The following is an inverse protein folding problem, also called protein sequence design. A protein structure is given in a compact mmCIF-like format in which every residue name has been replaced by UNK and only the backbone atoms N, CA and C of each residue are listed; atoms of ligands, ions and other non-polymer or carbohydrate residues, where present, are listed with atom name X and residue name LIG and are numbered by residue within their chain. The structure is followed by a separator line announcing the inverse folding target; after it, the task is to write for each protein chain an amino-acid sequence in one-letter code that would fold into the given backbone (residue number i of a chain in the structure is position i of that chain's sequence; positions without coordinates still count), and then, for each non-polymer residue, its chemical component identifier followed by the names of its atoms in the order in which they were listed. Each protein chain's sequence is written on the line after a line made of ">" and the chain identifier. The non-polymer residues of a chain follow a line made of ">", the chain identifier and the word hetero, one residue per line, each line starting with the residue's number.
data_IF_065289807346
#
_entry.id   IF_065289807346
#
_cell.length_a   1.000
_cell.length_b   1.000
_cell.length_c   1.000
_cell.angle_alpha   90.00
_cell.angle_beta   90.00
_cell.angle_gamma   90.00
#
_symmetry.space_group_name_H-M   'P 1'
#
loop_
_entity.id
_entity.type
_entity.pdbx_description
1 polymer ?
#
# COMPACT_ATOMS: atom_id res chain seq x y z
N UNK A 1 19.97 -11.58 23.31
CA UNK A 1 19.17 -10.44 23.72
C UNK A 1 18.95 -9.75 22.04
N UNK A 2 17.60 -9.82 21.28
CA UNK A 2 17.39 -9.89 20.17
C UNK A 2 16.56 -8.93 19.55
N UNK A 3 17.07 -8.32 18.95
CA UNK A 3 16.23 -7.03 18.49
C UNK A 3 14.53 -6.60 18.86
N UNK A 4 14.77 -6.53 19.85
CA UNK A 4 13.01 -5.46 20.30
C UNK A 4 12.42 -4.56 19.91
N UNK A 5 13.39 -3.82 20.00
CA UNK A 5 13.64 -2.40 19.38
C UNK A 5 13.58 -2.30 17.76
N UNK A 6 14.19 -3.72 17.08
CA UNK A 6 14.07 -3.47 15.17
C UNK A 6 13.13 -4.42 14.61
N UNK A 7 12.52 -5.30 15.97
CA UNK A 7 11.07 -5.75 15.49
C UNK A 7 9.99 -5.36 15.46
N UNK A 8 9.99 -4.22 16.73
CA UNK A 8 8.71 -2.97 16.50
C UNK A 8 8.82 -2.18 15.06
N UNK A 9 9.99 -1.63 14.78
CA UNK A 9 10.66 -0.87 13.86
C UNK A 9 10.31 -1.72 12.36
N UNK A 10 10.77 -2.95 12.64
CA UNK A 10 10.23 -3.58 11.14
C UNK A 10 9.22 -3.83 10.80
N UNK A 11 8.26 -4.43 11.74
CA UNK A 11 6.96 -3.96 11.93
C UNK A 11 6.13 -3.19 11.34
N UNK A 12 6.64 -1.83 11.90
CA UNK A 12 5.55 -0.95 11.85
C UNK A 12 6.26 -0.63 9.92
N UNK A 13 7.36 -0.23 9.80
CA UNK A 13 7.89 -0.34 8.62
C UNK A 13 6.84 -0.90 7.52
N UNK A 14 6.66 -2.42 7.92
CA UNK A 14 6.06 -3.23 6.96
C UNK A 14 4.61 -2.84 6.98
N UNK A 15 4.16 -2.94 8.26
CA UNK A 15 2.61 -2.38 8.35
C UNK A 15 2.44 -1.06 7.21
N UNK A 16 2.92 -0.01 7.41
CA UNK A 16 3.08 1.50 7.00
C UNK A 16 3.14 0.88 5.48
N UNK A 17 3.78 0.05 4.72
CA UNK A 17 4.07 -0.15 3.19
C UNK A 17 2.63 -0.69 2.50
N UNK A 18 2.15 -1.67 3.65
CA UNK A 18 1.23 -2.36 3.63
C UNK A 18 0.06 -1.34 3.32
N UNK A 19 -0.49 -0.20 4.22
CA UNK A 19 -1.26 1.11 4.83
C UNK A 19 -1.01 1.40 3.61
N UNK A 20 0.03 2.41 3.12
CA UNK A 20 -0.08 2.78 1.87
C UNK A 20 -0.64 2.74 0.41
N UNK A 21 0.16 1.04 0.21
CA UNK A 21 -0.89 0.39 -0.50
C UNK A 21 -2.30 0.43 -0.76
N UNK A 22 -3.09 0.05 0.10
CA UNK A 22 -4.44 0.22 0.74
C UNK A 22 -4.38 1.18 0.31
N UNK A 23 -3.93 2.44 1.26
CA UNK A 23 -4.96 3.40 0.69
C UNK A 23 -5.10 4.21 -0.83
N UNK A 24 -4.15 3.18 -1.45
CA UNK A 24 -4.27 4.00 -2.79
C UNK A 24 -5.17 3.05 -3.91
N UNK A 25 -5.28 2.17 -3.49
CA UNK A 25 -6.06 0.82 -3.38
C UNK A 25 -7.82 1.42 -3.25
N UNK A 26 -7.90 2.04 -1.77
CA UNK A 26 -9.24 2.98 -1.56
C UNK A 26 -9.46 3.57 -2.43
N UNK A 27 -8.20 4.22 -3.15
CA UNK A 27 -8.28 5.87 -3.46
C UNK A 27 -8.71 5.48 -4.89
N UNK A 28 -8.19 4.46 -5.94
CA UNK A 28 -9.04 4.02 -6.56
C UNK A 28 -10.17 3.38 -6.73
N UNK A 29 -10.66 2.65 -6.20
CA UNK A 29 -12.42 2.06 -5.79
C UNK A 29 -12.82 3.47 -5.71
N UNK A 30 -12.76 4.12 -4.60
CA UNK A 30 -13.29 5.38 -4.57
C UNK A 30 -13.94 6.38 -5.79
N UNK A 31 -12.77 6.11 -6.35
CA UNK A 31 -12.81 7.30 -7.72
C UNK A 31 -13.72 6.20 -8.97
N UNK A 32 -13.50 4.98 -8.84
CA UNK A 32 -14.66 3.94 -9.79
C UNK A 32 -15.49 3.65 -9.27
N UNK A 33 -16.09 4.39 -7.84
CA UNK A 33 -17.65 4.26 -7.16
C UNK A 33 -17.97 2.94 -6.95
N UNK A 34 -17.36 1.79 -6.39
CA UNK A 34 -17.27 0.38 -5.97
C UNK A 34 -16.38 -0.05 -5.21
N UNK A 35 -16.59 -0.92 -4.18
CA UNK A 35 -15.66 -1.41 -3.51
C UNK A 35 -14.61 -1.88 -3.43
N UNK A 36 -13.82 -2.40 -2.86
CA UNK A 36 -12.70 -3.41 -3.07
C UNK A 36 -12.90 -4.48 -3.44
N UNK A 37 -13.67 -5.07 -2.67
CA UNK A 37 -14.43 -6.33 -2.94
C UNK A 37 -14.88 -6.67 -4.24
N UNK A 38 -15.60 -5.91 -4.74
CA UNK A 38 -16.20 -6.18 -6.28
C UNK A 38 -14.94 -6.27 -7.39
N UNK A 39 -14.16 -5.83 -6.91
CA UNK A 39 -12.72 -6.05 -8.45
C UNK A 39 -11.69 -7.23 -8.42
N UNK A 40 -11.82 -7.97 -9.76
CA UNK A 40 -11.28 -8.88 -9.91
C UNK A 40 -9.75 -9.11 -9.19
N UNK A 41 -9.20 -10.29 -8.80
CA UNK A 41 -7.69 -10.52 -8.50
C UNK A 41 -6.61 -9.42 -9.76
N UNK A 42 -7.01 -9.79 -10.75
CA UNK A 42 -6.13 -9.04 -11.76
C UNK A 42 -5.99 -7.96 -11.91
N UNK A 43 -7.53 -7.12 -11.50
CA UNK A 43 -7.06 -5.56 -11.28
C UNK A 43 -6.24 -4.79 -10.35
N UNK A 44 -6.92 -5.77 -9.26
CA UNK A 44 -6.31 -5.45 -7.50
C UNK A 44 -5.22 -5.44 -7.90
N UNK A 45 -4.43 -6.42 -8.48
CA UNK A 45 -2.45 -6.81 -8.79
C UNK A 45 -1.84 -5.49 -9.27
N UNK A 46 -3.06 -5.03 -10.49
CA UNK A 46 -2.41 -3.96 -11.69
C UNK A 46 -2.01 -2.86 -10.85
N UNK A 47 -3.44 -2.14 -9.85
CA UNK A 47 -3.54 -1.37 -8.99
C UNK A 47 -2.12 -1.40 -7.75
N UNK A 48 -2.17 -2.46 -7.49
CA UNK A 48 -0.95 -2.79 -6.04
C UNK A 48 0.23 -2.57 -7.03
N UNK A 49 0.69 -3.35 -8.08
CA UNK A 49 1.88 -2.66 -8.54
C UNK A 49 1.77 -1.41 -9.17
N UNK A 50 0.92 -0.73 -9.28
CA UNK A 50 1.29 0.89 -9.61
C UNK A 50 1.23 1.51 -8.12
N UNK A 51 0.72 1.10 -7.08
CA UNK A 51 0.84 1.45 -6.06
C UNK A 51 2.57 1.49 -5.20
N UNK A 52 3.00 -0.14 -5.96
CA UNK A 52 4.70 -0.16 -5.24
C UNK A 52 5.12 1.09 -5.74
N UNK A 53 4.94 1.45 -7.42
CA UNK A 53 5.60 2.07 -8.29
C UNK A 53 5.92 3.41 -8.03
N UNK A 54 4.35 3.60 -7.17
CA UNK A 54 4.12 5.60 -6.96
C UNK A 54 5.17 5.27 -5.53
N UNK A 55 5.53 4.54 -4.83
CA UNK A 55 5.86 4.67 -3.45
C UNK A 55 7.27 4.47 -4.07
N UNK A 56 8.17 3.74 -5.06
CA UNK A 56 9.22 3.96 -5.36
C UNK A 56 9.77 5.16 -6.34
N UNK A 57 8.97 6.00 -7.00
CA UNK A 57 9.19 6.96 -7.70
C UNK A 57 8.95 8.24 -6.47
N UNK A 58 8.97 8.31 -5.55
CA UNK A 58 9.13 9.08 -4.48
C UNK A 58 10.02 10.80 -4.71
N UNK A 59 8.85 11.38 -5.14
CA UNK A 59 7.92 12.82 -5.03
C UNK A 59 7.79 12.96 -3.42
N UNK A 60 8.75 13.20 -3.18
CA UNK A 60 8.99 13.52 -1.74
C UNK A 60 7.99 15.30 -2.22
N UNK A 61 7.01 15.40 -1.90
CA UNK A 61 6.25 16.59 -2.17
C UNK A 61 6.43 17.07 -0.56
N UNK A 62 7.77 17.96 -0.38
CA UNK A 62 7.49 19.25 0.76
C UNK A 62 6.66 19.76 0.48
#
# INVERSE_FOLDING_TARGET
>A
RLLDVEAEVALTGTINKFNKRLCYLEKQARQAGKELAGYPLAELNSWWEEAKKAEVNGKEIT
#
